data_IF_985501872353
#
_entry.id   IF_985501872353
#
_cell.length_a   1.000
_cell.length_b   1.000
_cell.length_c   1.000
_cell.angle_alpha   90.00
_cell.angle_beta   90.00
_cell.angle_gamma   90.00
#
_symmetry.space_group_name_H-M   'P 1'
#
loop_
_entity.id
_entity.type
_entity.pdbx_description
1 polymer ?
#
# COMPACT_ATOMS: atom_id res chain seq x y z
N UNK A 1 0.47 -0.62 -27.45
CA UNK A 1 -0.16 -1.19 -26.55
C UNK A 1 -1.02 -1.01 -25.22
N UNK A 2 -1.60 -2.13 -24.99
CA UNK A 2 -2.42 -2.64 -24.01
C UNK A 2 -2.34 -3.56 -22.83
N UNK A 3 -2.05 -3.24 -21.46
CA UNK A 3 -1.40 -3.90 -20.72
C UNK A 3 -2.96 -4.70 -20.05
N UNK A 4 -3.01 -5.80 -19.68
CA UNK A 4 -4.20 -6.53 -19.37
C UNK A 4 -3.89 -7.63 -18.10
N UNK A 5 -4.54 -6.87 -17.08
CA UNK A 5 -3.42 -7.44 -15.36
C UNK A 5 -4.51 -8.62 -15.11
N UNK A 6 -4.15 -10.20 -15.52
CA UNK A 6 -5.05 -11.18 -15.29
C UNK A 6 -4.74 -11.97 -13.86
N UNK A 7 -4.07 -11.27 -13.49
CA UNK A 7 -3.66 -11.50 -12.00
C UNK A 7 -4.71 -11.56 -10.82
N UNK A 8 -4.16 -12.94 -10.02
CA UNK A 8 -5.29 -12.67 -8.66
C UNK A 8 -4.56 -12.80 -7.77
N UNK A 9 -4.91 -12.38 -6.68
CA UNK A 9 -4.66 -13.13 -5.05
C UNK A 9 -4.68 -14.11 -4.71
N UNK A 10 -4.08 -14.81 -4.05
CA UNK A 10 -4.00 -16.35 -3.47
C UNK A 10 -3.60 -17.46 -4.01
N UNK A 11 -3.77 -17.10 -5.77
CA UNK A 11 -3.04 -18.65 -6.84
C UNK A 11 -1.59 -18.49 -6.75
N UNK A 12 -2.02 -19.72 -7.18
CA UNK A 12 -0.02 -20.45 -7.11
C UNK A 12 -0.51 -20.74 -8.55
N UNK A 13 0.56 -21.59 -9.45
CA UNK A 13 0.29 -22.10 -10.42
C UNK A 13 -0.58 -23.27 -10.42
N UNK A 14 -0.47 -24.16 -9.40
CA UNK A 14 -1.75 -25.25 -9.17
C UNK A 14 -2.60 -24.59 -9.14
N UNK A 15 -3.21 -23.93 -8.38
CA UNK A 15 -4.70 -23.25 -8.22
C UNK A 15 -5.05 -22.54 -9.55
N UNK A 16 -4.10 -21.46 -10.35
CA UNK A 16 -4.86 -21.33 -11.89
C UNK A 16 -5.23 -21.84 -12.66
N UNK A 17 -4.20 -23.03 -12.47
CA UNK A 17 -4.79 -23.75 -13.45
C UNK A 17 -5.80 -24.55 -13.43
N UNK A 18 -5.64 -25.21 -12.34
CA UNK A 18 -7.62 -25.68 -11.99
C UNK A 18 -8.58 -24.54 -12.03
N UNK A 19 -8.16 -23.57 -12.11
CA UNK A 19 -9.61 -22.82 -11.89
C UNK A 19 -9.24 -22.21 -13.44
N UNK A 20 -8.98 -22.93 -14.73
CA UNK A 20 -8.97 -22.16 -15.84
C UNK A 20 -8.75 -21.19 -16.41
N UNK A 21 -8.06 -19.97 -14.87
CA UNK A 21 -7.65 -18.86 -15.32
C UNK A 21 -6.83 -18.72 -17.04
N UNK A 22 -5.63 -19.53 -16.98
CA UNK A 22 -4.98 -19.75 -17.69
C UNK A 22 -6.09 -20.03 -19.27
N UNK A 23 -6.96 -20.53 -19.24
CA UNK A 23 -8.02 -20.83 -20.51
C UNK A 23 -8.15 -19.40 -20.92
N UNK A 24 -8.52 -18.61 -19.86
CA UNK A 24 -9.23 -17.22 -20.34
C UNK A 24 -8.38 -16.74 -21.37
N UNK A 25 -6.70 -16.28 -21.05
CA UNK A 25 -5.15 -15.73 -21.45
C UNK A 25 -5.81 -16.50 -22.49
N UNK A 26 -5.87 -17.90 -23.02
CA UNK A 26 -5.53 -18.63 -24.32
C UNK A 26 -6.39 -18.18 -25.50
N UNK A 27 -7.93 -18.37 -24.55
CA UNK A 27 -8.97 -17.99 -25.51
C UNK A 27 -8.69 -16.66 -25.93
N UNK A 28 -8.38 -15.67 -25.19
CA UNK A 28 -8.65 -14.04 -25.55
C UNK A 28 -7.39 -13.57 -26.38
N UNK A 29 -6.32 -13.79 -25.62
CA UNK A 29 -5.02 -13.75 -26.45
C UNK A 29 -4.55 -13.89 -28.03
N UNK A 30 -4.07 -12.92 -28.38
CA UNK A 30 -3.42 -12.80 -29.72
C UNK A 30 -2.31 -13.31 -30.06
N UNK A 31 -1.89 -13.75 -31.74
CA UNK A 31 -0.58 -13.95 -31.82
C UNK A 31 -0.14 -12.09 -31.82
N UNK A 32 1.18 -12.51 -31.73
CA UNK A 32 2.14 -11.60 -31.63
C UNK A 32 1.74 -10.40 -29.59
N UNK A 33 1.05 -11.27 -29.22
CA UNK A 33 0.63 -10.64 -28.02
C UNK A 33 2.08 -11.27 -27.05
N UNK A 34 2.54 -10.66 -25.43
CA UNK A 34 3.15 -10.97 -24.60
C UNK A 34 2.47 -11.40 -23.58
N UNK A 35 2.81 -12.52 -22.96
CA UNK A 35 2.52 -13.19 -21.99
C UNK A 35 3.71 -13.60 -20.59
N UNK A 36 3.67 -12.54 -19.56
CA UNK A 36 4.23 -12.24 -18.41
C UNK A 36 4.40 -13.18 -17.34
N UNK A 37 4.57 -14.07 -17.10
CA UNK A 37 4.18 -15.25 -16.59
C UNK A 37 5.27 -15.31 -14.80
N UNK A 38 4.18 -15.13 -13.67
CA UNK A 38 5.27 -14.98 -12.55
C UNK A 38 4.31 -15.73 -11.35
N UNK A 39 4.61 -16.68 -10.41
CA UNK A 39 4.08 -17.30 -9.69
C UNK A 39 4.98 -18.00 -8.53
N UNK A 40 4.98 -18.42 -7.69
CA UNK A 40 6.07 -18.71 -6.65
C UNK A 40 5.52 -18.35 -4.95
N UNK A 41 5.07 -17.31 -4.78
CA UNK A 41 4.07 -16.97 -3.44
C UNK A 41 3.55 -18.59 -2.61
N UNK A 42 2.37 -18.46 -3.60
CA UNK A 42 1.46 -19.41 -3.23
C UNK A 42 1.85 -20.97 -3.04
N UNK A 43 2.74 -20.93 -4.09
CA UNK A 43 3.08 -22.19 -4.48
C UNK A 43 3.63 -23.36 -3.28
N UNK A 44 4.51 -22.42 -2.17
CA UNK A 44 5.43 -22.28 -0.97
C UNK A 44 4.60 -23.12 0.10
N UNK A 45 2.86 -23.51 -0.69
CA UNK A 45 2.21 -23.91 0.79
C UNK A 45 2.48 -25.36 0.91
N UNK A 46 2.20 -26.06 1.53
CA UNK A 46 2.91 -27.49 2.00
C UNK A 46 1.49 -28.55 2.06
N UNK A 47 0.60 -28.09 1.23
CA UNK A 47 -0.65 -28.30 0.92
C UNK A 47 -1.08 -29.20 -0.68
N UNK A 48 0.26 -29.68 -0.96
CA UNK A 48 0.31 -30.28 -2.71
C UNK A 48 -0.51 -31.24 -3.05
N UNK A 49 -0.83 -32.04 -2.03
CA UNK A 49 -1.69 -33.34 -1.81
C UNK A 49 -3.33 -32.62 -1.68
N UNK A 50 -3.49 -31.68 -1.02
CA UNK A 50 -4.81 -31.77 -0.68
C UNK A 50 -5.55 -31.00 -2.67
N UNK A 51 -6.91 -31.80 -2.07
CA UNK A 51 -7.71 -31.43 -3.86
C UNK A 51 -7.67 -30.21 -3.84
N UNK A 52 -8.11 -28.95 -3.15
CA UNK A 52 -8.16 -27.51 -3.11
C UNK A 52 -6.79 -26.78 -3.08
N UNK A 53 -5.89 -27.55 -2.12
CA UNK A 53 -4.19 -27.19 -1.53
C UNK A 53 -4.04 -26.38 -3.09
N UNK A 54 -3.13 -25.25 -2.35
CA UNK A 54 -2.29 -24.42 -3.68
C UNK A 54 -0.98 -24.39 -3.66
N UNK A 55 -0.30 -25.71 -3.09
CA UNK A 55 1.01 -25.98 -3.11
C UNK A 55 1.54 -26.37 -4.05
N UNK A 56 2.97 -26.51 -4.66
CA UNK A 56 3.68 -26.85 -5.63
C UNK A 56 5.02 -27.24 -4.64
N UNK A 57 5.24 -28.90 -5.37
CA UNK A 57 6.66 -29.63 -5.40
C UNK A 57 7.67 -28.52 -6.73
N UNK A 58 8.32 -28.89 -6.74
CA UNK A 58 9.30 -28.23 -7.50
C UNK A 58 9.35 -28.78 -8.95
N UNK A 59 9.10 -29.89 -8.70
CA UNK A 59 8.29 -30.58 -10.06
C UNK A 59 7.54 -30.51 -10.62
N UNK A 60 6.24 -30.19 -9.64
CA UNK A 60 4.88 -29.76 -10.55
C UNK A 60 5.02 -28.37 -11.05
N UNK A 61 6.06 -27.44 -10.21
CA UNK A 61 6.43 -25.96 -10.99
C UNK A 61 6.98 -25.96 -12.31
N UNK A 62 8.01 -27.17 -12.33
CA UNK A 62 8.81 -26.98 -13.61
C UNK A 62 7.46 -27.91 -14.76
N UNK A 63 6.85 -28.55 -14.31
CA UNK A 63 6.17 -29.18 -15.52
C UNK A 63 4.89 -28.23 -15.57
N UNK A 64 4.49 -27.49 -14.63
CA UNK A 64 3.19 -26.75 -15.57
C UNK A 64 4.38 -25.47 -16.35
N UNK A 65 5.33 -24.76 -15.90
CA UNK A 65 6.29 -23.76 -16.86
C UNK A 65 6.45 -24.37 -18.11
N UNK A 66 7.35 -25.45 -18.20
CA UNK A 66 8.05 -25.93 -19.45
C UNK A 66 7.18 -27.11 -20.24
N UNK A 67 5.90 -27.74 -19.79
CA UNK A 67 5.07 -28.93 -20.47
C UNK A 67 3.58 -27.96 -20.62
N UNK A 68 3.38 -27.27 -20.03
CA UNK A 68 2.22 -26.76 -20.10
C UNK A 68 1.77 -24.94 -20.58
N UNK A 69 2.61 -23.90 -19.56
CA UNK A 69 2.13 -22.79 -20.42
C UNK A 69 3.14 -22.34 -21.27
N UNK A 70 4.19 -22.60 -21.07
CA UNK A 70 5.25 -21.98 -22.50
C UNK A 70 4.85 -22.86 -23.70
N UNK A 71 4.42 -24.28 -23.74
CA UNK A 71 3.99 -24.78 -25.00
C UNK A 71 2.93 -24.13 -25.72
N UNK A 72 1.71 -24.32 -24.57
CA UNK A 72 0.56 -23.58 -24.83
C UNK A 72 0.27 -22.19 -25.60
N UNK A 73 1.22 -21.05 -24.72
CA UNK A 73 1.72 -19.34 -25.31
C UNK A 73 2.26 -19.66 -26.60
N UNK A 74 3.30 -20.56 -26.57
CA UNK A 74 3.55 -20.30 -28.23
C UNK A 74 2.66 -20.99 -29.39
N UNK A 75 2.16 -21.67 -28.59
CA UNK A 75 0.66 -22.25 -30.24
C UNK A 75 0.24 -21.52 -30.40
N UNK A 76 -0.64 -20.86 -30.03
CA UNK A 76 -1.24 -19.61 -29.54
C UNK A 76 -0.68 -18.41 -30.59
N UNK A 77 0.62 -18.69 -30.54
CA UNK A 77 1.27 -17.43 -31.10
C UNK A 77 1.75 -16.31 -30.71
N UNK A 78 1.45 -16.44 -28.75
CA UNK A 78 1.56 -15.45 -28.31
C UNK A 78 3.37 -15.74 -27.43
N UNK A 79 3.84 -14.26 -27.21
CA UNK A 79 5.16 -14.61 -26.78
C UNK A 79 5.46 -14.29 -24.92
N UNK A 80 5.85 -16.03 -24.34
CA UNK A 80 5.93 -15.56 -23.19
C UNK A 80 7.21 -15.06 -22.51
N UNK A 81 7.34 -14.57 -21.52
CA UNK A 81 8.30 -14.10 -20.64
C UNK A 81 8.14 -14.64 -19.38
N UNK A 82 8.74 -14.84 -18.64
CA UNK A 82 9.46 -15.57 -17.30
C UNK A 82 9.57 -14.22 -16.15
N UNK A 83 8.58 -14.10 -15.36
CA UNK A 83 9.53 -13.01 -14.34
C UNK A 83 9.69 -13.53 -12.78
N UNK A 84 10.87 -13.67 -12.76
CA UNK A 84 10.63 -14.47 -11.20
C UNK A 84 9.48 -13.53 -10.09
N UNK A 85 9.21 -14.53 -9.08
CA UNK A 85 8.86 -13.65 -8.20
C UNK A 85 9.75 -12.93 -7.10
N UNK A 86 9.58 -11.38 -6.36
CA UNK A 86 10.08 -10.86 -5.46
C UNK A 86 10.03 -11.38 -4.34
N UNK A 87 11.19 -11.00 -3.58
CA UNK A 87 11.25 -11.93 -2.35
C UNK A 87 10.54 -11.44 -1.27
N UNK A 88 10.08 -12.51 0.20
CA UNK A 88 9.05 -11.75 0.49
C UNK A 88 10.79 -11.30 1.64
N UNK A 89 10.22 -10.26 2.68
CA UNK A 89 11.01 -9.28 3.73
C UNK A 89 10.50 -10.15 5.08
N UNK A 90 11.39 -10.28 6.04
CA UNK A 90 11.05 -10.51 7.01
C UNK A 90 10.49 -9.29 7.68
N UNK A 91 9.81 -9.47 8.12
CA UNK A 91 8.85 -8.52 8.93
C UNK A 91 9.20 -7.75 10.19
N UNK A 92 9.73 -9.05 11.47
CA UNK A 92 10.10 -8.58 12.34
C UNK A 92 11.71 -7.84 12.50
N UNK A 93 12.15 -7.68 11.06
CA UNK A 93 13.87 -7.44 10.59
C UNK A 93 13.91 -5.98 11.81
N UNK A 94 15.33 -5.82 12.12
CA UNK A 94 15.88 -5.02 13.10
C UNK A 94 16.67 -4.16 12.07
N UNK A 95 16.94 -3.41 12.54
CA UNK A 95 18.21 -1.96 12.10
C UNK A 95 19.38 -2.95 11.08
N UNK A 96 19.80 -2.55 10.34
CA UNK A 96 20.59 -3.32 10.08
C UNK A 96 20.69 -4.61 8.95
N UNK A 97 19.35 -5.30 9.21
CA UNK A 97 19.50 -6.49 9.05
C UNK A 97 19.64 -6.45 7.11
N UNK A 98 20.08 -7.39 6.77
CA UNK A 98 19.91 -7.70 5.16
C UNK A 98 18.93 -8.52 4.87
N UNK A 99 18.42 -8.46 4.10
CA UNK A 99 17.50 -9.04 3.16
C UNK A 99 18.23 -10.38 2.54
N UNK A 100 17.61 -11.97 2.39
CA UNK A 100 18.18 -12.85 1.96
C UNK A 100 16.92 -12.97 0.58
N UNK A 101 17.22 -13.65 -0.17
CA UNK A 101 16.13 -14.70 -0.95
C UNK A 101 14.81 -15.60 0.03
N UNK A 102 14.04 -15.10 0.03
CA UNK A 102 12.24 -15.52 1.07
C UNK A 102 12.12 -17.05 0.26
N UNK A 103 12.70 -17.31 -0.54
CA UNK A 103 12.40 -18.63 -1.35
C UNK A 103 13.55 -19.95 -0.79
N UNK A 104 13.33 -20.02 0.33
CA UNK A 104 14.69 -20.85 0.91
C UNK A 104 13.83 -22.09 0.81
N UNK A 105 12.48 -22.73 1.22
CA UNK A 105 12.50 -24.07 1.19
C UNK A 105 12.15 -24.52 -0.09
N UNK A 106 11.35 -23.77 -1.39
CA UNK A 106 11.40 -24.25 -2.68
C UNK A 106 11.84 -22.70 -3.49
N UNK A 107 12.65 -23.38 -4.59
CA UNK A 107 13.50 -22.95 -4.90
C UNK A 107 13.20 -22.53 -6.54
N UNK A 108 11.70 -21.65 -6.32
CA UNK A 108 11.24 -21.66 -7.69
C UNK A 108 11.54 -20.57 -8.34
N UNK A 109 12.29 -19.30 -8.03
CA UNK A 109 13.30 -18.01 -8.49
C UNK A 109 14.38 -19.00 -9.33
N UNK A 110 14.98 -19.93 -8.43
CA UNK A 110 16.36 -20.73 -9.33
C UNK A 110 15.68 -21.54 -10.13
N UNK A 111 14.17 -22.36 -10.38
CA UNK A 111 13.68 -23.20 -11.58
C UNK A 111 13.28 -22.22 -12.23
N UNK A 112 13.25 -21.31 -12.22
CA UNK A 112 12.50 -20.29 -13.17
C UNK A 112 13.87 -19.74 -14.34
N UNK A 113 15.22 -19.38 -13.17
CA UNK A 113 16.16 -19.31 -14.20
C UNK A 113 16.69 -20.22 -15.39
N UNK A 114 16.69 -21.17 -14.42
CA UNK A 114 17.39 -22.16 -15.35
C UNK A 114 16.38 -22.58 -16.49
N UNK A 115 14.84 -22.59 -16.11
CA UNK A 115 13.82 -22.91 -17.65
C UNK A 115 13.96 -22.23 -18.40
N UNK A 116 14.11 -20.85 -18.26
CA UNK A 116 13.96 -19.96 -19.08
C UNK A 116 15.26 -19.85 -20.13
N UNK A 117 16.38 -20.11 -19.72
CA UNK A 117 17.59 -20.58 -20.46
C UNK A 117 17.21 -21.53 -21.03
N UNK A 118 17.01 -23.04 -20.58
CA UNK A 118 16.76 -24.27 -21.29
C UNK A 118 15.51 -24.22 -22.37
N UNK A 119 14.38 -23.07 -22.40
CA UNK A 119 13.33 -23.08 -23.36
C UNK A 119 13.53 -21.72 -24.09
N UNK A 120 14.96 -21.23 -23.91
CA UNK A 120 14.76 -19.86 -24.59
C UNK A 120 14.20 -19.12 -24.62
N UNK A 121 13.23 -18.37 -23.45
CA UNK A 121 12.78 -17.63 -23.38
C UNK A 121 12.96 -16.17 -22.08
N UNK A 122 12.71 -15.42 -22.61
CA UNK A 122 13.12 -13.94 -21.75
C UNK A 122 12.83 -14.11 -20.33
N UNK A 123 13.81 -13.90 -19.00
CA UNK A 123 13.74 -14.07 -18.04
C UNK A 123 13.69 -12.35 -17.49
N UNK A 124 12.77 -12.24 -16.79
CA UNK A 124 12.97 -11.07 -15.99
C UNK A 124 12.98 -10.85 -14.63
N UNK A 125 14.27 -11.16 -14.10
CA UNK A 125 15.19 -11.01 -12.93
C UNK A 125 14.76 -10.44 -11.45
N UNK A 126 13.10 -10.49 -11.20
CA UNK A 126 12.18 -9.42 -10.36
C UNK A 126 12.81 -9.42 -8.65
N UNK A 127 13.07 -11.07 -8.52
CA UNK A 127 13.48 -11.60 -7.32
C UNK A 127 15.13 -10.86 -6.98
N UNK A 128 15.86 -10.95 -7.56
CA UNK A 128 17.19 -10.42 -7.39
C UNK A 128 17.01 -8.65 -7.58
N UNK A 129 16.18 -7.74 -8.40
CA UNK A 129 16.71 -6.46 -8.37
C UNK A 129 15.75 -6.28 -6.92
N UNK A 130 14.74 -7.18 -6.37
CA UNK A 130 13.53 -7.22 -4.97
C UNK A 130 14.52 -6.81 -3.97
N UNK A 131 15.55 -7.95 -4.16
CA UNK A 131 16.51 -7.93 -3.04
C UNK A 131 17.46 -6.82 -2.91
N UNK A 132 18.19 -6.48 -4.44
CA UNK A 132 18.93 -5.40 -4.16
C UNK A 132 18.30 -3.60 -3.25
N UNK A 133 17.19 -3.64 -3.73
CA UNK A 133 16.23 -2.91 -3.91
C UNK A 133 15.89 -2.40 -2.30
N UNK A 134 15.58 -3.89 -1.38
CA UNK A 134 14.86 -3.90 0.06
C UNK A 134 17.00 -3.61 0.87
N UNK A 135 17.84 -4.18 0.36
CA UNK A 135 18.94 -3.83 1.51
C UNK A 135 19.59 -2.39 0.80
N UNK A 136 19.05 -1.80 -0.11
CA UNK A 136 19.29 -0.08 -0.23
C UNK A 136 18.74 0.73 0.33
N UNK A 137 17.19 0.18 0.49
CA UNK A 137 16.46 1.26 1.30
C UNK A 137 16.90 1.06 2.92
N UNK A 138 16.86 -0.12 3.54
CA UNK A 138 16.78 -0.52 5.03
C UNK A 138 15.92 -0.82 5.06
N UNK A 139 15.77 -1.27 5.89
CA UNK A 139 14.41 -1.82 7.37
C UNK A 139 13.83 -0.93 7.22
N UNK A 140 13.97 0.09 7.46
CA UNK A 140 12.63 1.15 7.93
C UNK A 140 12.05 1.62 6.93
N UNK A 141 12.97 1.68 5.61
CA UNK A 141 11.82 2.19 4.74
C UNK A 141 11.51 0.90 3.78
N UNK A 142 11.85 -0.01 4.16
CA UNK A 142 10.90 -1.26 3.59
C UNK A 142 10.16 -1.45 4.45
N UNK A 143 10.20 -1.54 5.58
CA UNK A 143 8.81 -1.74 6.26
C UNK A 143 8.03 -0.59 6.13
N UNK A 144 7.72 0.50 5.72
CA UNK A 144 7.08 1.70 5.48
C UNK A 144 5.78 1.48 4.14
N UNK A 145 6.64 0.61 3.01
CA UNK A 145 6.18 0.18 1.98
C UNK A 145 5.55 -1.25 1.53
N UNK A 146 5.97 -2.19 2.37
CA UNK A 146 5.25 -3.04 2.48
C UNK A 146 3.50 -3.18 3.47
N UNK A 147 2.56 -3.99 3.91
CA UNK A 147 1.59 -3.83 4.44
C UNK A 147 1.90 -3.93 6.42
N UNK A 148 2.91 -2.77 6.11
CA UNK A 148 2.54 -2.01 7.53
C UNK A 148 1.88 -0.77 7.87
N UNK A 149 0.89 -1.20 8.95
CA UNK A 149 -0.29 -0.61 8.99
C UNK A 149 -0.73 0.46 10.98
N UNK A 150 -0.18 1.26 10.70
CA UNK A 150 -0.37 2.30 11.79
C UNK A 150 -1.75 2.78 11.89
N UNK A 151 -2.21 2.51 13.20
CA UNK A 151 -3.79 3.58 13.26
C UNK A 151 -3.97 4.48 12.73
N UNK A 152 -4.77 4.74 12.13
CA UNK A 152 -5.36 5.47 11.42
C UNK A 152 -4.45 6.02 9.78
N UNK A 153 -4.06 5.10 9.26
CA UNK A 153 -3.52 5.22 8.43
C UNK A 153 -4.11 4.89 6.86
N UNK A 154 -5.16 4.10 7.28
CA UNK A 154 -5.82 3.38 6.23
C UNK A 154 -7.54 3.24 7.10
N UNK A 155 -8.88 3.11 6.63
CA UNK A 155 -10.31 2.51 7.17
C UNK A 155 -10.39 1.17 6.60
N UNK A 156 -8.96 0.37 5.94
CA UNK A 156 -9.19 -0.58 5.09
C UNK A 156 -9.84 -1.89 6.01
N UNK A 157 -9.58 -3.01 5.43
CA UNK A 157 -10.07 -3.58 6.31
C UNK A 157 -9.31 -5.13 5.87
N UNK A 158 -9.01 -6.28 6.86
CA UNK A 158 -8.79 -7.56 6.51
C UNK A 158 -9.32 -8.75 6.79
N UNK A 159 -9.46 -10.26 6.44
CA UNK A 159 -10.68 -10.75 7.29
C UNK A 159 -10.47 -10.95 8.30
N UNK A 160 -8.94 -10.31 8.85
CA UNK A 160 -9.17 -10.50 10.64
C UNK A 160 -9.61 -9.24 11.33
N UNK A 161 -10.16 -8.22 10.41
CA UNK A 161 -10.52 -7.02 10.78
C UNK A 161 -10.26 -5.60 10.37
N UNK A 162 -10.80 -4.72 10.89
CA UNK A 162 -10.57 -3.59 10.24
C UNK A 162 -8.92 -2.74 10.60
N UNK A 163 -8.20 -2.31 9.80
CA UNK A 163 -7.23 -1.79 10.10
C UNK A 163 -7.25 -0.30 10.46
N UNK A 164 -8.09 0.25 11.06
CA UNK A 164 -8.53 1.94 11.43
C UNK A 164 -7.71 1.39 12.62
N UNK A 165 -7.55 0.72 13.37
CA UNK A 165 -6.71 0.40 14.58
C UNK A 165 -5.41 0.30 14.66
N UNK A 166 -4.78 -0.05 13.36
CA UNK A 166 -3.63 -0.63 13.17
C UNK A 166 -3.48 -2.28 12.48
N UNK A 167 -3.42 -2.70 12.09
CA UNK A 167 -2.71 -3.93 11.61
C UNK A 167 -3.50 -4.98 12.19
N UNK A 168 -4.65 -6.10 12.11
CA UNK A 168 -5.28 -6.51 12.89
C UNK A 168 -4.85 -7.71 13.63
N UNK A 169 -4.08 -8.68 12.81
CA UNK A 169 -2.97 -10.14 13.35
C UNK A 169 -1.61 -9.02 14.09
N UNK A 170 -1.70 -7.73 13.94
CA UNK A 170 -0.41 -7.38 14.56
C UNK A 170 0.73 -7.46 14.18
N UNK A 171 1.05 -7.34 12.99
CA UNK A 171 2.41 -8.13 11.93
C UNK A 171 2.69 -6.89 11.41
N UNK A 172 3.65 -7.19 10.54
CA UNK A 172 4.01 -6.83 9.17
C UNK A 172 4.24 -7.92 8.24
N UNK A 173 3.30 -7.80 7.64
CA UNK A 173 2.74 -9.41 6.53
C UNK A 173 4.45 -9.70 5.70
N UNK A 174 5.29 -8.60 5.09
CA UNK A 174 5.97 -8.81 4.18
C UNK A 174 6.02 -9.52 3.01
N UNK A 175 4.56 -9.60 2.64
CA UNK A 175 4.67 -10.36 1.45
C UNK A 175 3.26 -9.34 0.41
N UNK A 176 3.00 -8.80 1.25
CA UNK A 176 1.68 -7.52 0.61
C UNK A 176 2.91 -5.96 0.52
N UNK A 177 2.19 -5.34 -0.32
CA UNK A 177 2.80 -3.69 -0.42
C UNK A 177 1.99 -3.08 -0.96
N UNK A 178 2.34 -1.73 -0.17
CA UNK A 178 1.95 -0.52 -0.70
C UNK A 178 2.00 -0.08 -2.33
N UNK A 179 1.21 1.15 -2.45
CA UNK A 179 1.12 1.45 -4.05
C UNK A 179 2.74 2.09 -4.11
N UNK A 180 3.26 2.56 -3.39
CA UNK A 180 4.62 3.02 -3.57
C UNK A 180 5.50 1.71 -3.74
N UNK A 181 5.64 0.31 -3.43
CA UNK A 181 6.46 -0.40 -4.28
C UNK A 181 6.10 -1.00 -5.03
N UNK A 182 4.78 -0.61 -5.30
CA UNK A 182 4.68 -1.22 -6.66
C UNK A 182 4.40 -0.41 -8.16
N UNK A 183 4.95 1.06 -7.93
CA UNK A 183 5.95 1.72 -8.51
C UNK A 183 7.22 1.27 -9.01
N UNK A 184 7.68 0.67 -7.90
CA UNK A 184 9.50 0.44 -7.98
C UNK A 184 9.13 -1.18 -8.46
N UNK A 185 8.19 -1.70 -8.37
CA UNK A 185 8.82 -3.17 -9.02
C UNK A 185 8.43 -2.64 -10.59
N UNK A 186 7.07 -2.29 -10.61
CA UNK A 186 7.05 -1.55 -12.22
C UNK A 186 8.10 -1.19 -13.09
N UNK A 187 8.66 -0.04 -12.09
CA UNK A 187 9.93 0.34 -12.66
C UNK A 187 11.27 -0.49 -12.49
N UNK A 188 11.61 -1.57 -12.19
CA UNK A 188 12.70 -2.64 -12.24
C UNK A 188 12.16 -3.57 -13.24
N UNK A 189 11.03 -4.08 -14.02
CA UNK A 189 10.30 -5.10 -14.63
C UNK A 189 10.57 -4.03 -15.87
N UNK A 190 10.50 -2.91 -16.30
CA UNK A 190 10.85 -1.89 -17.35
C UNK A 190 11.96 -1.70 -17.92
N UNK A 191 13.09 -1.83 -16.99
CA UNK A 191 14.42 -1.15 -16.66
C UNK A 191 15.07 -3.03 -16.86
N UNK A 192 14.71 -3.93 -16.57
CA UNK A 192 15.26 -4.89 -16.88
C UNK A 192 14.72 -5.72 -18.17
N UNK A 193 13.39 -5.08 -18.74
CA UNK A 193 13.11 -5.53 -20.57
C UNK A 193 14.40 -4.90 -20.81
N UNK A 194 14.62 -3.76 -21.05
CA UNK A 194 15.04 -2.76 -21.91
C UNK A 194 16.50 -2.78 -21.32
N UNK A 195 16.92 -3.24 -20.50
CA UNK A 195 18.55 -4.16 -20.12
C UNK A 195 18.53 -5.61 -21.45
N UNK A 196 18.03 -6.23 -20.46
CA UNK A 196 17.92 -7.64 -21.51
C UNK A 196 17.40 -7.45 -23.54
N UNK A 197 17.10 -6.40 -23.59
CA UNK A 197 17.16 -6.26 -25.12
C UNK A 197 18.33 -5.43 -25.49
N UNK A 198 19.00 -4.78 -24.84
CA UNK A 198 20.53 -4.18 -24.73
C UNK A 198 21.65 -5.01 -25.62
N UNK A 199 21.16 -6.25 -24.53
CA UNK A 199 22.03 -7.60 -24.48
C UNK A 199 21.53 -8.61 -25.56
N UNK A 200 20.91 -8.52 -26.68
CA UNK A 200 20.74 -9.19 -27.77
C UNK A 200 19.22 -9.87 -27.31
N UNK A 201 18.76 -9.74 -26.24
CA UNK A 201 17.31 -10.85 -26.64
C UNK A 201 16.47 -9.82 -27.16
N UNK A 202 16.02 -10.84 -28.29
CA UNK A 202 14.92 -9.80 -29.83
C UNK A 202 13.80 -9.32 -28.92
N UNK A 203 13.28 -10.73 -27.89
CA UNK A 203 11.97 -10.10 -28.14
C UNK A 203 11.72 -9.06 -26.71
N UNK A 204 12.72 -9.36 -26.00
CA UNK A 204 12.69 -7.86 -25.03
C UNK A 204 13.05 -6.43 -25.47
N UNK A 205 14.01 -6.61 -26.79
CA UNK A 205 14.58 -5.43 -27.40
C UNK A 205 12.73 -5.10 -28.11
N UNK A 206 11.85 -5.66 -28.93
CA UNK A 206 10.66 -4.89 -28.95
C UNK A 206 9.94 -5.36 -28.13
N UNK A 207 9.57 -5.54 -26.93
CA UNK A 207 8.94 -4.73 -25.79
C UNK A 207 9.62 -3.33 -25.52
N UNK A 208 10.61 -2.96 -25.24
CA UNK A 208 11.34 -2.42 -24.93
C UNK A 208 11.18 -0.72 -25.82
N UNK A 209 10.61 -1.45 -27.36
CA UNK A 209 10.49 -0.46 -28.01
C UNK A 209 9.20 0.09 -28.29
N UNK A 210 8.04 -0.87 -27.74
CA UNK A 210 6.91 -0.27 -27.00
C UNK A 210 6.73 0.80 -25.84
N UNK A 211 7.92 1.00 -25.03
CA UNK A 211 7.90 2.07 -23.91
C UNK A 211 7.93 3.21 -24.31
N UNK A 212 6.97 4.00 -23.33
CA UNK A 212 6.96 5.27 -23.92
C UNK A 212 8.05 6.07 -23.77
N UNK A 213 8.38 7.13 -24.51
CA UNK A 213 9.50 8.36 -24.86
C UNK A 213 9.94 8.54 -23.36
N UNK A 214 9.08 8.81 -22.07
CA UNK A 214 9.62 9.25 -20.49
C UNK A 214 10.16 7.77 -19.91
N UNK A 215 9.34 7.04 -20.23
CA UNK A 215 10.04 5.74 -19.61
C UNK A 215 11.54 5.26 -20.31
N UNK A 216 11.57 5.51 -21.73
CA UNK A 216 12.97 5.02 -22.54
C UNK A 216 13.89 6.41 -21.75
N UNK A 217 13.89 8.00 -21.51
CA UNK A 217 14.93 8.54 -21.06
C UNK A 217 14.78 8.62 -19.99
N UNK A 218 13.77 8.45 -18.47
CA UNK A 218 13.94 7.49 -17.03
C UNK A 218 15.10 6.40 -17.13
N UNK A 219 15.08 5.43 -17.99
CA UNK A 219 15.66 3.58 -18.22
C UNK A 219 17.26 4.74 -18.33
N UNK A 220 17.51 5.49 -19.16
CA UNK A 220 18.53 6.35 -19.55
C UNK A 220 19.18 7.30 -18.61
N UNK A 221 18.93 7.93 -17.98
CA UNK A 221 18.67 9.05 -17.35
C UNK A 221 18.94 8.27 -15.72
N UNK A 222 18.25 7.41 -15.43
CA UNK A 222 18.34 7.57 -14.22
C UNK A 222 17.81 7.76 -13.27
N UNK A 223 16.55 8.75 -13.95
CA UNK A 223 15.54 10.31 -13.38
C UNK A 223 14.25 9.65 -13.87
N UNK A 224 13.48 9.26 -12.53
CA UNK A 224 12.13 9.24 -12.69
C UNK A 224 11.13 9.94 -12.54
N UNK A 225 11.71 10.80 -11.89
CA UNK A 225 10.51 12.09 -11.80
C UNK A 225 9.76 12.61 -13.02
N UNK A 226 9.97 12.70 -14.13
CA UNK A 226 8.66 12.81 -15.32
C UNK A 226 8.18 11.41 -14.84
N UNK A 227 8.29 10.37 -15.19
CA UNK A 227 7.65 9.38 -15.02
C UNK A 227 6.37 9.22 -13.42
N UNK A 228 7.01 9.43 -12.88
CA UNK A 228 6.68 9.30 -11.05
C UNK A 228 7.13 10.35 -10.25
N UNK A 229 6.32 11.76 -10.36
CA UNK A 229 6.69 13.37 -9.97
C UNK A 229 5.98 13.29 -8.59
N UNK A 230 5.31 12.28 -8.20
CA UNK A 230 5.49 11.97 -6.88
C UNK A 230 6.02 11.72 -5.32
N UNK A 231 7.62 10.99 -6.56
CA UNK A 231 8.53 10.26 -5.22
C UNK A 231 9.45 11.34 -4.98
N UNK A 232 9.22 12.31 -4.25
CA UNK A 232 10.29 13.17 -3.44
C UNK A 232 11.29 12.52 -2.86
N UNK A 233 12.42 12.91 -2.90
CA UNK A 233 13.48 12.32 -2.58
C UNK A 233 13.82 12.22 -1.48
N UNK A 234 13.10 13.34 -0.65
CA UNK A 234 13.41 13.12 1.45
C UNK A 234 12.28 11.49 2.29
N UNK A 235 11.88 11.14 1.40
CA UNK A 235 10.71 9.89 1.59
C UNK A 235 11.19 8.54 1.18
N UNK A 236 12.21 8.61 0.41
CA UNK A 236 12.93 7.21 -0.17
C UNK A 236 13.21 6.38 0.62
N UNK A 237 13.70 7.17 1.84
CA UNK A 237 14.42 6.08 2.62
C UNK A 237 14.84 6.74 4.25
N UNK A 238 15.31 6.26 4.37
CA UNK A 238 15.67 6.50 6.09
C UNK A 238 13.96 7.19 7.00
N UNK A 239 13.99 7.86 8.20
CA UNK A 239 12.46 8.59 8.52
C UNK A 239 11.79 9.02 8.07
N UNK A 240 12.30 9.78 7.03
CA UNK A 240 11.08 10.42 6.02
C UNK A 240 10.16 9.59 5.39
N UNK A 241 10.71 8.06 5.07
CA UNK A 241 9.56 7.04 4.24
C UNK A 241 8.79 6.89 5.33
N UNK A 242 8.90 7.03 6.52
CA UNK A 242 7.27 6.46 7.22
C UNK A 242 6.32 6.53 6.38
N UNK A 243 5.83 7.36 6.12
CA UNK A 243 4.39 7.99 5.51
C UNK A 243 4.60 7.64 4.08
N UNK A 244 5.56 7.35 3.41
CA UNK A 244 5.66 7.01 1.96
C UNK A 244 4.36 7.20 1.22
N UNK A 245 3.75 6.01 1.53
CA UNK A 245 2.77 5.66 0.65
C UNK A 245 1.42 6.97 0.69
N UNK A 246 1.30 7.16 1.46
CA UNK A 246 0.24 8.49 1.97
C UNK A 246 0.62 9.93 1.50
N UNK A 247 1.97 10.05 1.69
CA UNK A 247 2.73 11.35 0.77
C UNK A 247 2.77 11.02 -0.61
N UNK A 248 2.85 10.49 -0.98
CA UNK A 248 3.32 10.01 -2.66
C UNK A 248 1.80 10.14 -2.99
N UNK A 249 0.84 9.33 -2.38
CA UNK A 249 -0.93 9.96 -3.24
C UNK A 249 -0.68 11.09 -3.11
N UNK A 250 -0.59 11.61 -1.50
CA UNK A 250 -1.41 13.43 -1.60
C UNK A 250 -0.48 14.10 -2.91
N UNK A 251 0.75 13.58 -3.21
CA UNK A 251 1.54 14.36 -4.59
C UNK A 251 1.14 14.14 -5.44
N UNK A 252 0.64 12.71 -5.68
CA UNK A 252 -0.13 12.75 -6.88
C UNK A 252 -1.32 12.95 -7.65
N UNK A 253 -2.30 13.16 -5.98
CA UNK A 253 -3.59 14.26 -6.45
C UNK A 253 -3.05 15.78 -6.36
N UNK A 254 -1.85 16.15 -6.05
CA UNK A 254 -1.64 17.25 -6.17
C UNK A 254 -2.25 18.42 -4.69
N UNK A 255 -2.59 17.40 -3.67
CA UNK A 255 -3.78 18.01 -2.65
C UNK A 255 -2.69 18.80 -1.79
N UNK A 256 -1.03 18.18 -1.29
CA UNK A 256 0.20 18.40 -0.53
C UNK A 256 1.46 19.13 -2.10
N UNK A 257 2.15 19.57 -2.23
CA UNK A 257 2.89 20.10 -2.88
C UNK A 257 4.45 20.05 -2.41
N UNK A 258 5.43 20.11 -2.67
CA UNK A 258 6.96 19.97 -2.52
C UNK A 258 7.53 21.40 -2.53
N UNK A 259 8.36 21.52 -1.86
CA UNK A 259 9.31 22.47 -1.88
C UNK A 259 9.89 23.07 -3.17
N UNK A 260 11.30 24.29 -3.41
CA UNK A 260 11.84 24.14 -4.85
C UNK A 260 12.61 23.29 -5.10
N UNK A 261 12.94 22.29 -4.87
CA UNK A 261 14.18 21.56 -4.23
C UNK A 261 13.94 19.91 -4.38
N UNK A 262 11.85 19.57 -4.88
CA UNK A 262 11.25 18.68 -4.99
C UNK A 262 11.10 17.83 -3.51
N UNK A 263 11.50 18.48 -2.51
CA UNK A 263 11.62 17.95 -1.21
C UNK A 263 10.53 17.65 -0.65
N UNK A 264 9.48 16.87 -0.08
CA UNK A 264 8.24 16.81 0.95
C UNK A 264 8.46 17.77 2.17
N UNK A 265 9.22 17.35 3.07
CA UNK A 265 9.57 17.91 4.38
C UNK A 265 8.90 17.17 5.55
N UNK A 266 9.03 16.19 5.69
CA UNK A 266 8.06 15.03 6.20
C UNK A 266 7.64 15.63 7.46
N UNK A 267 9.18 16.30 8.73
CA UNK A 267 8.64 16.02 9.73
C UNK A 267 8.51 18.00 10.28
N UNK A 268 8.49 18.42 8.84
CA UNK A 268 8.06 20.27 9.25
C UNK A 268 6.61 20.59 9.38
N UNK A 269 6.49 21.40 10.48
CA UNK A 269 5.02 21.37 11.29
C UNK A 269 4.38 21.93 9.48
N UNK A 270 2.94 21.61 9.34
CA UNK A 270 2.01 22.29 8.92
C UNK A 270 1.36 23.70 9.20
N UNK A 271 0.68 24.27 8.35
CA UNK A 271 -0.20 25.74 9.27
C UNK A 271 -1.87 25.48 8.72
N UNK A 272 -2.41 25.68 9.82
CA UNK A 272 -4.11 25.36 9.65
C UNK A 272 -4.72 25.87 8.20
N UNK A 273 -4.16 27.13 7.66
CA UNK A 273 -4.77 27.24 6.38
C UNK A 273 -4.09 26.27 5.28
N UNK A 274 -2.62 25.82 5.30
CA UNK A 274 -2.24 24.99 4.55
C UNK A 274 -3.53 23.32 4.07
N UNK A 275 -3.45 22.92 5.66
CA UNK A 275 -4.15 21.98 5.98
C UNK A 275 -5.64 21.95 5.73
N UNK A 276 -6.47 22.88 5.58
CA UNK A 276 -7.74 23.42 5.62
C UNK A 276 -8.07 23.50 4.06
N UNK A 277 -7.06 24.04 3.16
CA UNK A 277 -6.91 24.11 1.76
C UNK A 277 -7.19 23.06 0.90
N UNK A 278 -6.13 21.82 1.84
CA UNK A 278 -5.28 20.58 1.30
C UNK A 278 -6.64 19.44 1.66
N UNK A 279 -7.48 19.61 2.44
CA UNK A 279 -8.64 19.23 3.14
C UNK A 279 -9.79 19.61 2.09
N UNK A 280 -10.17 20.86 2.18
CA UNK A 280 -11.52 21.21 0.97
C UNK A 280 -11.24 20.82 -0.50
N UNK A 281 -9.66 20.83 -0.88
CA UNK A 281 -9.46 20.44 -2.35
C UNK A 281 -9.79 19.14 -2.25
N UNK A 282 -8.94 17.97 -1.68
CA UNK A 282 -9.31 16.73 -1.44
C UNK A 282 -10.29 16.13 -1.49
N UNK A 283 -11.73 16.70 -0.71
CA UNK A 283 -12.86 16.37 -0.66
C UNK A 283 -13.81 16.93 -1.52
N UNK A 284 -13.23 18.08 -2.29
CA UNK A 284 -14.22 18.80 -3.46
C UNK A 284 -14.86 19.46 -3.14
N UNK A 285 -14.78 20.31 -2.24
CA UNK A 285 -15.69 21.03 -1.24
C UNK A 285 -14.99 22.44 -1.74
N UNK A 286 -16.25 23.96 -1.21
CA UNK A 286 -15.98 24.97 -1.09
C UNK A 286 -15.26 24.87 -0.35
N UNK A 287 -14.25 25.73 -0.38
CA UNK A 287 -13.19 26.54 0.59
C UNK A 287 -13.24 26.69 2.42
N UNK A 288 -14.76 27.69 1.75
CA UNK A 288 -15.64 28.35 3.05
C UNK A 288 -16.30 27.46 4.17
N UNK A 289 -15.96 26.01 4.13
CA UNK A 289 -16.43 25.14 4.68
C UNK A 289 -15.44 25.47 5.91
N UNK A 290 -14.33 25.55 5.51
CA UNK A 290 -12.78 25.95 6.44
C UNK A 290 -12.39 27.45 6.46
N UNK A 291 -13.48 27.85 6.49
CA UNK A 291 -12.92 29.52 6.01
C UNK A 291 -12.45 29.93 7.55
N UNK A 292 -13.44 29.69 8.99
CA UNK A 292 -12.95 30.11 9.74
C UNK A 292 -11.20 29.34 10.64
N UNK A 293 -11.25 28.41 10.06
CA UNK A 293 -9.77 27.71 10.21
C UNK A 293 -8.78 28.37 8.95
N UNK A 294 -8.85 29.27 7.91
CA UNK A 294 -8.11 29.81 7.52
C UNK A 294 -7.69 31.28 7.65
N UNK A 295 -8.72 31.45 7.74
CA UNK A 295 -8.64 33.38 8.46
C UNK A 295 -7.89 33.37 10.09
N UNK A 296 -7.23 32.37 10.79
CA UNK A 296 -7.29 31.73 12.11
C UNK A 296 -5.53 32.59 12.21
N UNK A 297 -5.63 34.09 11.55
CA UNK A 297 -4.55 34.43 10.78
C UNK A 297 -3.18 34.70 12.10
N UNK A 298 -3.10 34.17 13.53
CA UNK A 298 -2.04 34.14 14.34
C UNK A 298 -1.44 32.56 14.86
N UNK A 299 -2.45 31.90 14.23
CA UNK A 299 -1.92 30.14 14.39
C UNK A 299 -0.82 29.66 13.25
N UNK A 300 0.47 30.08 13.81
CA UNK A 300 1.42 29.28 12.73
C UNK A 300 1.46 28.02 12.86
N UNK A 301 0.91 26.96 13.37
CA UNK A 301 1.22 26.11 13.85
C UNK A 301 -0.29 25.17 14.03
N UNK A 302 -0.58 24.43 13.23
CA UNK A 302 -2.14 22.92 13.00
C UNK A 302 -1.95 21.88 14.42
N UNK A 303 -2.08 22.48 15.28
CA UNK A 303 -2.44 21.62 16.45
C UNK A 303 -3.22 20.09 15.94
N UNK A 304 -3.24 19.36 17.00
CA UNK A 304 -4.06 18.13 16.82
C UNK A 304 -5.93 18.08 16.90
N UNK A 305 -6.34 18.79 17.98
CA UNK A 305 -7.30 19.50 18.19
C UNK A 305 -8.25 19.80 17.17
N UNK A 306 -6.93 21.16 16.43
CA UNK A 306 -7.17 21.66 14.94
C UNK A 306 -7.80 21.10 14.24
N UNK A 307 -6.63 20.08 13.84
CA UNK A 307 -7.13 19.08 12.86
C UNK A 307 -8.10 18.24 12.82
N UNK A 308 -8.88 17.68 13.86
CA UNK A 308 -9.46 16.82 14.37
C UNK A 308 -11.40 17.72 14.59
N UNK A 309 -11.00 19.19 14.70
CA UNK A 309 -12.04 19.70 14.20
C UNK A 309 -12.37 20.00 12.65
N UNK A 310 -11.93 20.23 11.85
CA UNK A 310 -11.29 20.07 11.05
C UNK A 310 -11.94 18.91 9.95
N UNK A 311 -11.39 17.81 10.92
CA UNK A 311 -12.39 16.68 9.79
C UNK A 311 -13.40 16.39 10.25
N UNK A 312 -13.74 16.75 11.69
CA UNK A 312 -15.52 16.58 11.67
C UNK A 312 -16.40 17.31 11.12
N UNK A 313 -16.01 18.52 10.44
CA UNK A 313 -17.24 19.94 9.84
C UNK A 313 -16.86 19.17 8.62
N UNK A 314 -15.77 18.59 7.63
CA UNK A 314 -15.66 18.32 6.51
C UNK A 314 -16.59 16.71 5.83
N UNK A 315 -16.47 16.01 7.58
CA UNK A 315 -17.47 15.08 7.53
C UNK A 315 -19.19 15.29 7.60
N UNK A 316 -19.37 16.46 8.64
CA UNK A 316 -20.69 16.72 8.37
C UNK A 316 -20.97 16.73 6.75
N UNK A 317 -20.57 17.78 5.99
CA UNK A 317 -20.80 18.03 4.83
C UNK A 317 -20.65 16.79 3.52
N UNK A 318 -19.73 16.21 3.90
CA UNK A 318 -19.65 15.22 2.53
C UNK A 318 -20.33 13.86 3.56
N UNK A 319 -20.56 13.65 4.09
CA UNK A 319 -21.15 12.11 4.83
C UNK A 319 -22.41 12.87 5.09
N UNK A 320 -23.60 13.89 5.16
CA UNK A 320 -24.72 14.32 5.35
C UNK A 320 -25.89 13.25 5.27
N UNK A 321 -25.72 12.43 3.84
CA UNK A 321 -26.59 11.32 3.24
C UNK A 321 -26.41 10.11 4.49
N UNK A 322 -25.34 10.03 4.81
CA UNK A 322 -25.23 8.74 5.87
C UNK A 322 -23.25 8.03 6.26
N UNK A 323 -23.31 7.45 7.45
CA UNK A 323 -21.92 7.08 7.37
C UNK A 323 -21.47 6.32 6.04
N UNK A 324 -19.87 6.83 5.81
CA UNK A 324 -19.08 5.42 4.53
C UNK A 324 -19.19 4.44 4.71
N UNK A 325 -19.39 3.56 3.98
CA UNK A 325 -19.30 2.22 3.90
C UNK A 325 -18.13 1.50 4.67
N UNK A 326 -16.88 2.14 4.71
CA UNK A 326 -15.96 1.84 5.16
C UNK A 326 -16.25 1.82 7.07
N UNK A 327 -17.55 2.85 7.81
CA UNK A 327 -17.95 2.85 8.66
C UNK A 327 -18.75 1.87 9.15
N UNK A 328 -19.43 1.48 8.34
CA UNK A 328 -20.79 0.05 8.17
C UNK A 328 -20.37 -1.02 8.34
N UNK A 329 -19.72 -1.54 7.11
CA UNK A 329 -19.81 -2.73 6.59
C UNK A 329 -18.60 -3.56 7.77
N UNK A 330 -17.53 -2.86 8.22
CA UNK A 330 -16.37 -3.70 8.64
C UNK A 330 -16.60 -3.22 10.52
N UNK A 331 -17.84 -2.75 10.98
CA UNK A 331 -18.21 -3.39 12.18
C UNK A 331 -19.35 -4.47 12.20
N UNK A 332 -18.55 -5.63 12.72
CA UNK A 332 -19.03 -6.87 13.51
C UNK A 332 -20.55 -6.70 14.35
N UNK A 333 -21.08 -7.59 14.46
CA UNK A 333 -21.74 -7.97 15.92
C UNK A 333 -20.63 -7.70 17.41
N UNK A 334 -19.76 -6.91 17.33
CA UNK A 334 -18.86 -7.42 18.70
C UNK A 334 -18.93 -6.05 19.39
N UNK A 335 -18.73 -6.21 20.27
CA UNK A 335 -18.80 -5.61 21.63
C UNK A 335 -17.45 -4.12 21.40
N UNK A 336 -17.96 -3.34 21.62
CA UNK A 336 -17.19 -1.51 21.44
C UNK A 336 -16.65 -0.55 22.38
N UNK A 337 -16.34 0.23 22.00
CA UNK A 337 -15.46 0.91 22.97
C UNK A 337 -16.60 1.48 24.24
N UNK A 338 -17.48 1.92 23.60
CA UNK A 338 -18.78 2.72 24.35
C UNK A 338 -19.26 1.58 25.46
N UNK A 339 -19.20 0.22 25.46
CA UNK A 339 -19.86 -0.76 26.14
C UNK A 339 -18.87 -0.97 27.54
N UNK A 340 -19.37 -1.18 28.49
CA UNK A 340 -19.23 -1.01 29.95
C UNK A 340 -18.38 -2.65 30.08
N UNK A 341 -18.26 -3.26 29.32
CA UNK A 341 -17.77 -4.75 29.11
C UNK A 341 -16.76 -4.81 28.48
N UNK A 342 -16.19 -3.75 27.30
CA UNK A 342 -14.94 -3.61 26.32
C UNK A 342 -14.04 -3.49 27.48
N UNK A 343 -13.02 -4.67 27.05
CA UNK A 343 -11.90 -4.58 27.38
C UNK A 343 -10.58 -4.18 26.16
N UNK A 344 -9.83 -3.07 26.22
CA UNK A 344 -8.88 -2.47 25.07
C UNK A 344 -8.06 -3.87 25.21
N UNK A 345 -7.85 -4.33 26.00
CA UNK A 345 -6.57 -5.41 26.23
C UNK A 345 -6.89 -6.79 26.19
N UNK A 346 -7.54 -6.90 25.72
CA UNK A 346 -7.79 -8.04 24.82
C UNK A 346 -7.29 -8.82 23.70
N UNK A 347 -6.67 -9.95 23.54
CA UNK A 347 -6.16 -10.38 22.30
C UNK A 347 -7.03 -10.13 21.34
N UNK A 348 -6.68 -9.65 19.43
CA UNK A 348 -7.23 -9.35 18.92
C UNK A 348 -8.32 -10.17 18.47
N UNK A 349 -8.00 -11.89 18.57
CA UNK A 349 -8.89 -12.75 18.78
C UNK A 349 -10.26 -13.33 18.79
N UNK A 350 -10.26 -12.57 20.62
CA UNK A 350 -10.98 -12.38 21.40
C UNK A 350 -12.10 -11.45 21.22
N UNK A 351 -11.24 -10.03 20.48
CA UNK A 351 -12.21 -9.12 20.64
C UNK A 351 -12.19 -8.68 18.78
N UNK A 352 -13.05 -8.61 18.24
CA UNK A 352 -13.85 -8.11 16.72
C UNK A 352 -12.96 -6.64 16.91
N UNK A 353 -12.03 -6.72 15.48
CA UNK A 353 -11.69 -5.30 15.31
C UNK A 353 -12.16 -4.74 14.40
N UNK A 354 -12.77 -3.48 14.98
CA UNK A 354 -13.72 -3.06 14.00
C UNK A 354 -13.03 -1.39 14.25
N UNK A 355 -13.99 -0.59 13.67
CA UNK A 355 -13.15 0.60 12.55
C UNK A 355 -12.99 2.00 14.08
N UNK A 356 -13.68 1.25 14.96
CA UNK A 356 -13.76 3.00 16.10
C UNK A 356 -12.52 2.32 16.92
N UNK A 357 -12.09 3.95 17.25
CA UNK A 357 -10.88 4.11 18.55
C UNK A 357 -10.96 2.46 19.18
N UNK A 358 -9.83 2.36 19.60
CA UNK A 358 -9.31 0.94 20.88
C UNK A 358 -9.94 1.60 22.34
N UNK A 359 -9.90 2.75 22.48
CA UNK A 359 -10.25 3.15 23.92
C UNK A 359 -11.17 4.62 23.77
N UNK A 360 -12.31 4.61 24.29
CA UNK A 360 -13.42 5.23 24.75
C UNK A 360 -12.88 6.56 24.82
N UNK A 361 -13.43 7.61 24.21
CA UNK A 361 -13.53 9.14 24.92
C UNK A 361 -12.97 9.41 26.34
N UNK A 362 -14.07 8.73 27.10
CA UNK A 362 -13.86 8.95 28.62
C UNK A 362 -12.62 8.29 29.47
N UNK A 363 -11.97 7.62 28.61
CA UNK A 363 -10.56 7.19 28.98
C UNK A 363 -9.58 7.27 29.10
N UNK A 364 -9.93 8.71 27.62
CA UNK A 364 -8.55 9.26 27.47
C UNK A 364 -8.25 10.23 28.95
N UNK A 365 -6.87 10.67 28.92
CA UNK A 365 -6.10 10.96 30.08
C UNK A 365 -5.73 12.73 30.07
N UNK A 366 -6.05 12.97 28.51
CA UNK A 366 -5.86 14.46 28.21
C UNK A 366 -7.10 15.23 28.24
N UNK A 367 -8.36 14.83 28.14
CA UNK A 367 -9.64 15.87 27.50
C UNK A 367 -9.42 17.05 28.14
N UNK A 368 -8.98 17.61 29.32
CA UNK A 368 -9.35 18.89 30.09
C UNK A 368 -8.76 19.47 29.44
N UNK A 369 -7.59 19.07 28.41
CA UNK A 369 -6.15 20.42 27.48
C UNK A 369 -7.26 20.60 26.48
N UNK A 370 -8.10 20.04 25.69
CA UNK A 370 -9.29 20.72 24.84
C UNK A 370 -9.51 21.75 24.93
N UNK A 371 -9.68 22.70 23.86
CA UNK A 371 -10.28 24.09 23.43
C UNK A 371 -11.33 23.69 24.10
N UNK A 372 -12.28 24.55 24.70
CA UNK A 372 -13.52 24.46 25.33
C UNK A 372 -14.50 24.71 24.11
N UNK A 373 -13.85 25.12 22.92
CA UNK A 373 -15.10 25.61 21.83
C UNK A 373 -14.87 24.87 20.90
N UNK A 374 -13.68 24.06 20.46
CA UNK A 374 -13.63 23.02 19.95
C UNK A 374 -13.99 21.48 20.64
N UNK A 375 -14.25 20.85 21.96
CA UNK A 375 -14.47 20.11 22.62
C UNK A 375 -15.64 19.18 21.94
N UNK A 376 -17.00 19.72 21.95
CA UNK A 376 -17.53 18.76 21.29
C UNK A 376 -17.43 18.08 19.53
N UNK A 377 -16.19 19.03 19.16
CA UNK A 377 -16.21 18.30 17.68
C UNK A 377 -15.30 17.23 17.76
N UNK A 378 -14.49 17.61 19.06
CA UNK A 378 -13.58 16.99 18.67
C UNK A 378 -13.79 15.12 19.54
N UNK A 379 -14.87 15.52 20.42
CA UNK A 379 -15.15 13.85 21.07
C UNK A 379 -16.53 13.48 20.27
N UNK A 380 -16.76 14.21 18.89
CA UNK A 380 -17.60 13.69 18.05
C UNK A 380 -16.37 12.80 16.97
N UNK A 381 -15.54 13.73 16.24
CA UNK A 381 -14.52 13.46 15.49
C UNK A 381 -13.83 12.09 16.20
N UNK A 382 -13.04 12.15 17.43
CA UNK A 382 -12.88 10.85 18.03
C UNK A 382 -13.48 9.43 18.11
N UNK A 383 -15.05 9.35 18.57
CA UNK A 383 -15.79 8.86 19.18
C UNK A 383 -16.10 8.14 17.11
N UNK A 384 -16.38 8.81 16.28
CA UNK A 384 -16.35 8.50 14.51
C UNK A 384 -15.48 7.59 14.15
N UNK A 385 -14.23 8.22 15.08
CA UNK A 385 -12.51 7.32 14.37
C UNK A 385 -12.49 8.04 13.44
N UNK A 386 -12.90 9.20 13.34
CA UNK A 386 -11.80 10.69 12.12
C UNK A 386 -10.46 10.77 12.44
N UNK A 387 -10.60 10.40 13.64
CA UNK A 387 -9.21 10.54 14.16
C UNK A 387 -8.37 9.95 15.38
N UNK A 388 -7.60 9.59 15.64
CA UNK A 388 -7.30 8.46 17.04
C UNK A 388 -6.17 9.15 17.80
N UNK A 389 -5.77 8.81 18.96
CA UNK A 389 -4.79 8.96 20.28
C UNK A 389 -3.50 8.34 19.74
N UNK A 390 -2.82 9.07 19.31
CA UNK A 390 -1.40 8.13 18.95
C UNK A 390 0.13 8.24 20.03
N UNK A 391 0.26 8.90 21.02
CA UNK A 391 1.28 9.05 21.77
C UNK A 391 1.75 7.28 21.49
N UNK A 392 3.19 7.01 21.52
CA UNK A 392 3.86 5.68 21.12
C UNK A 392 3.06 4.71 20.69
N UNK A 393 2.41 4.65 19.39
CA UNK A 393 1.73 4.12 18.77
C UNK A 393 2.89 4.04 17.39
N UNK A 394 3.24 2.67 16.84
CA UNK A 394 3.94 2.18 16.25
C UNK A 394 3.36 1.43 14.72
N UNK A 395 3.36 1.70 13.62
CA UNK A 395 2.78 0.67 12.81
C UNK A 395 3.48 -0.73 13.05
N UNK A 396 2.82 -1.48 12.90
CA UNK A 396 2.56 -3.22 12.56
C UNK A 396 2.10 -3.75 13.50
N UNK A 397 1.76 -2.67 14.95
CA UNK A 397 1.34 -3.45 16.31
C UNK A 397 -0.10 -2.96 16.30
N UNK A 398 -0.83 -3.99 16.59
CA UNK A 398 -2.36 -3.60 17.19
C UNK A 398 -2.04 -2.79 18.75
N UNK A 399 -2.28 -1.59 18.97
CA UNK A 399 -1.49 -0.60 20.25
C UNK A 399 -2.79 0.48 20.07
N UNK A 400 -3.06 1.03 21.51
CA UNK A 400 -3.40 1.82 21.27
C UNK A 400 -2.75 3.09 22.64
N UNK A 401 -3.22 4.50 22.32
CA UNK A 401 -3.07 5.20 23.09
C UNK A 401 -4.08 5.79 24.17
N UNK A 402 -3.90 6.56 25.05
CA UNK A 402 -4.52 6.53 26.30
C UNK A 402 -4.53 8.69 26.11
N UNK A 403 -3.60 9.22 25.37
CA UNK A 403 -3.55 10.53 25.41
C UNK A 403 -3.88 11.03 24.03
N UNK A 404 -4.62 11.91 23.68
CA UNK A 404 -4.57 13.04 22.21
C UNK A 404 -3.52 13.34 22.04
N UNK A 405 -2.98 14.19 23.18
CA UNK A 405 -1.80 15.58 23.10
C UNK A 405 -2.38 16.72 22.31
N UNK A 406 -3.39 17.04 22.60
CA UNK A 406 -4.33 17.50 21.96
C UNK A 406 -3.53 19.19 21.38
N UNK A 407 -2.70 19.87 22.08
CA UNK A 407 -1.73 20.64 21.68
C UNK A 407 -0.75 20.54 20.80
N UNK A 408 -0.24 18.88 20.16
CA UNK A 408 0.92 18.56 19.90
C UNK A 408 0.61 19.62 18.42
N UNK A 409 1.84 20.19 18.09
CA UNK A 409 1.90 20.57 16.46
C UNK A 409 1.60 19.05 15.82
N UNK A 410 1.16 19.40 14.34
CA UNK A 410 1.12 18.46 12.93
C UNK A 410 2.07 18.83 11.96
N UNK A 411 2.96 17.54 11.66
CA UNK A 411 3.99 17.18 10.73
C UNK A 411 3.12 17.40 9.80
N UNK A 412 4.08 17.51 8.31
CA UNK A 412 3.28 17.10 6.85
C UNK A 412 3.30 15.94 6.53
N UNK A 413 3.98 15.01 7.34
CA UNK A 413 3.68 13.83 7.45
C UNK A 413 2.46 12.89 7.76
N UNK A 414 2.18 13.77 9.94
CA UNK A 414 0.73 13.34 9.99
C UNK A 414 -0.16 13.54 9.40
N UNK A 415 0.07 15.05 8.65
CA UNK A 415 -1.47 16.21 8.12
C UNK A 415 -1.29 14.88 6.53
N UNK A 416 -0.16 14.50 5.98
CA UNK A 416 -0.47 13.23 5.09
C UNK A 416 -1.36 12.30 5.28
N UNK A 417 -1.06 11.39 6.21
CA UNK A 417 -1.88 10.31 6.89
C UNK A 417 -3.10 10.59 7.25
N UNK A 418 -3.31 12.06 7.72
CA UNK A 418 -5.15 12.00 8.24
C UNK A 418 -5.94 12.46 6.60
N UNK A 419 -5.44 13.22 5.92
CA UNK A 419 -5.78 13.18 4.67
C UNK A 419 -5.66 12.17 3.80
N UNK A 420 -4.51 11.80 3.73
CA UNK A 420 -5.36 10.04 2.86
C UNK A 420 -6.19 9.44 3.86
N UNK A 421 -6.46 9.80 4.97
CA UNK A 421 -7.65 8.41 5.50
C UNK A 421 -9.22 9.20 5.02
N UNK A 422 -9.27 10.20 5.11
CA UNK A 422 -10.26 10.61 4.41
C UNK A 422 -10.15 10.85 2.62
N UNK A 423 -9.68 10.68 2.29
CA UNK A 423 -9.89 10.17 0.96
C UNK A 423 -9.85 8.52 0.66
N UNK A 424 -9.68 7.92 1.53
CA UNK A 424 -9.86 6.73 1.28
C UNK A 424 -11.86 6.14 1.82
N UNK A 425 -11.92 7.33 2.84
CA UNK A 425 -13.52 6.80 3.20
C UNK A 425 -14.55 7.83 2.05
N UNK A 426 -14.20 8.55 1.06
CA UNK A 426 -14.80 8.51 -0.24
C UNK A 426 -14.85 7.81 -1.11
N UNK A 427 -13.98 6.76 -1.17
CA UNK A 427 -14.52 5.72 -2.42
C UNK A 427 -15.15 4.37 -1.88
N UNK A 428 -15.38 3.59 -3.04
CA UNK A 428 -16.23 2.64 -2.62
C UNK A 428 -15.01 1.70 -2.14
N UNK A 429 -15.85 0.53 -0.80
CA UNK A 429 -15.14 -0.50 -0.65
C UNK A 429 -14.22 -1.50 -1.71
N UNK A 430 -15.21 -1.29 -2.67
CA UNK A 430 -14.63 -2.75 -3.46
C UNK A 430 -13.89 -2.56 -4.75
N UNK A 431 -13.93 -0.79 -4.78
CA UNK A 431 -13.23 -0.62 -5.79
C UNK A 431 -11.27 -0.54 -5.80
N UNK A 432 -11.37 -0.46 -7.01
CA UNK A 432 -9.43 -0.24 -6.87
C UNK A 432 -9.19 1.21 -7.50
N UNK A 433 -8.77 2.28 -6.44
CA UNK A 433 -8.69 3.38 -6.25
C UNK A 433 -7.47 3.77 -7.34
N UNK A 434 -7.14 2.99 -8.53
CA UNK A 434 -5.89 3.14 -9.14
C UNK A 434 -6.13 4.49 -10.48
N UNK A 435 -7.18 4.93 -10.22
CA UNK A 435 -7.51 5.81 -11.43
C UNK A 435 -7.80 7.05 -10.96
N UNK A 436 -6.78 7.57 -11.25
CA UNK A 436 -6.91 9.23 -10.82
C UNK A 436 -8.35 9.63 -11.54
N UNK A 437 -9.30 10.44 -10.88
CA UNK A 437 -10.60 11.07 -11.15
C UNK A 437 -10.23 12.51 -11.84
#
# INVERSE_FOLDING_TARGET
MQIVNYSQGGRSFKSAHNEGRFNDILLTGRAGDYLLIQFGHNDESEDEEQRFGRGSTEEMYRTYVEEIYIPAVRERGMIPVLLTPMSRIDGAAQPGHRYEDSFAMRKFPVILRELAGKLGVPLIDLNKASLEYYNELGVEAVTAVFMSVEAGETPGKTNDGSYAGGHPSSKNDGTHYKEALSKQFARMVVTLIAELGRMGDADAARIAGMFKPSVLEAIRSQDWSTVYPEIAPDIVSGPGAYYRNQIEKLLQLGVLGTDGEGRFNPDTEIGPAEFAAALAKLMKLDPGVLADYMDAAGADTLTREMMGAMLWDVYLVTFAAGKPRFMTDYNGDTVGPDDPDYNPNLPPEQRGIMYYPLVSYEQLTDTDQVDPELLPKIEAAYKLGLFRAEKGIRRGKLSYADALEPKLPVTRAKAAKALYYMWVLIHPVNVENHVLL
#
